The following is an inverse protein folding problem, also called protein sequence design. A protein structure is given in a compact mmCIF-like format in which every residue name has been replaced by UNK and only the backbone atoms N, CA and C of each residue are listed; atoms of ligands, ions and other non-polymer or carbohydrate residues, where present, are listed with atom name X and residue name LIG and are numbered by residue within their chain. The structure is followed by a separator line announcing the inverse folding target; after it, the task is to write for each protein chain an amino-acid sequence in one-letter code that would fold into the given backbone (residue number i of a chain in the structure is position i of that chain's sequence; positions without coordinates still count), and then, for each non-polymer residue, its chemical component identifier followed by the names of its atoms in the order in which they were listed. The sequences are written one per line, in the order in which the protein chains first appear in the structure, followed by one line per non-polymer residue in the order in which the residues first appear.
data_IF_951671215703
#
_entry.id   IF_951671215703
#
_cell.length_a   1.000
_cell.length_b   1.000
_cell.length_c   1.000
_cell.angle_alpha   90.00
_cell.angle_beta   90.00
_cell.angle_gamma   90.00
#
_symmetry.space_group_name_H-M   'P 1'
#
loop_
_entity.id
_entity.type
_entity.pdbx_description
1 polymer ?
#
# COMPACT_ATOMS: atom_id res chain seq x y z
N UNK A 1 -9.64 -16.41 -15.00
CA UNK A 1 -9.47 -17.73 -14.09
C UNK A 1 -8.39 -16.96 -12.82
N UNK A 2 -8.82 -16.77 -12.18
CA UNK A 2 -7.84 -16.21 -10.92
C UNK A 2 -6.64 -17.38 -10.57
N UNK A 3 -5.53 -17.36 -10.34
CA UNK A 3 -4.10 -17.76 -10.40
C UNK A 3 -3.69 -17.64 -9.15
N UNK A 4 -3.81 -18.86 -7.84
CA UNK A 4 -3.19 -18.36 -7.11
C UNK A 4 -1.45 -19.20 -6.76
N UNK A 5 -0.62 -18.36 -6.49
CA UNK A 5 0.94 -19.46 -6.44
C UNK A 5 1.31 -18.93 -4.97
N UNK A 6 1.57 -20.16 -4.67
CA UNK A 6 2.38 -20.27 -3.14
C UNK A 6 3.39 -21.34 -3.31
N UNK A 7 3.96 -20.40 -2.06
CA UNK A 7 5.81 -20.97 -1.64
C UNK A 7 5.84 -20.75 -0.51
N UNK A 8 5.79 -22.63 0.09
CA UNK A 8 6.59 -22.45 1.40
C UNK A 8 7.74 -21.95 2.50
N UNK A 9 8.12 -21.34 1.34
CA UNK A 9 9.38 -20.51 1.85
C UNK A 9 8.78 -18.56 1.70
N UNK A 10 8.04 -18.69 1.07
CA UNK A 10 7.41 -16.87 1.36
C UNK A 10 6.17 -17.28 1.20
N UNK A 11 5.17 -17.01 2.29
CA UNK A 11 3.32 -17.18 2.25
C UNK A 11 3.12 -15.64 1.50
N UNK A 12 3.03 -15.74 0.61
CA UNK A 12 2.20 -14.64 -0.34
C UNK A 12 1.10 -14.64 -0.77
N UNK A 13 0.61 -13.83 -1.00
CA UNK A 13 -1.30 -13.45 -1.86
C UNK A 13 -0.84 -12.74 -2.41
N UNK A 14 -1.64 -13.08 -4.18
CA UNK A 14 -1.89 -11.70 -4.93
C UNK A 14 -3.27 -11.77 -5.42
N UNK A 15 -3.92 -10.50 -5.61
CA UNK A 15 -4.85 -10.28 -5.11
C UNK A 15 -4.87 -9.24 -6.36
N UNK A 16 -5.84 -9.19 -7.24
CA UNK A 16 -6.27 -8.38 -8.27
C UNK A 16 -7.73 -8.04 -8.17
N UNK A 17 -7.25 -6.45 -7.76
CA UNK A 17 -9.06 -5.59 -7.32
C UNK A 17 -9.63 -5.15 -8.52
N UNK A 18 -11.28 -5.46 -7.99
CA UNK A 18 -12.07 -4.20 -9.19
C UNK A 18 -11.95 -2.83 -8.91
N UNK A 19 -12.07 -2.06 -9.55
CA UNK A 19 -12.26 -0.68 -9.88
C UNK A 19 -13.51 -0.67 -8.94
N UNK A 20 -13.38 0.62 -7.97
CA UNK A 20 -14.27 1.07 -6.93
C UNK A 20 -13.95 0.16 -5.83
N UNK A 21 -13.85 -0.92 -5.64
CA UNK A 21 -13.93 -1.27 -4.27
C UNK A 21 -12.84 -1.25 -3.39
N UNK A 22 -13.04 -0.29 -1.89
CA UNK A 22 -11.31 -0.05 -1.52
C UNK A 22 -10.98 -1.60 -0.67
N UNK A 23 -9.61 -1.30 -0.19
CA UNK A 23 -8.87 -2.45 -0.62
C UNK A 23 -8.64 -2.29 1.49
N UNK A 24 -9.25 -3.33 2.34
CA UNK A 24 -9.20 -3.25 3.75
C UNK A 24 -7.98 -4.17 3.85
N UNK A 25 -6.84 -3.33 4.14
CA UNK A 25 -5.91 -4.22 4.89
C UNK A 25 -5.64 -5.15 5.76
N UNK A 26 -6.42 -4.72 6.82
CA UNK A 26 -7.23 -6.21 7.96
C UNK A 26 -8.26 -7.52 7.14
N UNK A 27 -8.83 -7.18 6.13
CA UNK A 27 -9.37 -8.29 5.41
C UNK A 27 -8.36 -8.78 4.41
N UNK A 28 -7.39 -8.41 4.02
CA UNK A 28 -6.03 -8.88 3.33
C UNK A 28 -5.44 -9.84 4.41
N UNK A 29 -5.24 -9.32 5.21
CA UNK A 29 -4.61 -10.11 6.58
C UNK A 29 -5.74 -10.95 7.15
N UNK A 30 -6.57 -10.82 7.19
CA UNK A 30 -7.68 -12.11 7.67
C UNK A 30 -7.65 -13.13 6.61
N UNK A 31 -7.64 -12.76 5.30
CA UNK A 31 -7.26 -13.81 3.73
C UNK A 31 -6.31 -14.78 4.37
N UNK A 32 -5.14 -13.88 4.56
CA UNK A 32 -3.18 -14.82 4.52
C UNK A 32 -3.60 -15.80 6.53
N UNK A 33 -4.75 -15.18 7.33
CA UNK A 33 -4.84 -16.20 8.29
C UNK A 33 -5.63 -17.06 8.10
N UNK A 34 -6.92 -17.04 7.69
CA UNK A 34 -7.50 -18.31 7.32
C UNK A 34 -7.33 -19.10 6.62
N UNK A 35 -6.30 -18.85 5.07
CA UNK A 35 -5.16 -19.93 4.71
C UNK A 35 -4.48 -20.33 5.65
N UNK A 36 -4.27 -20.28 6.49
CA UNK A 36 -3.27 -20.61 8.14
C UNK A 36 -1.96 -20.11 7.97
N UNK A 37 -2.14 -18.82 7.50
CA UNK A 37 -0.46 -18.41 7.72
C UNK A 37 -0.63 -16.75 8.56
N UNK A 38 0.72 -16.72 8.85
CA UNK A 38 0.64 -15.40 9.89
C UNK A 38 1.66 -14.09 9.00
N UNK A 39 0.77 -13.05 8.34
CA UNK A 39 1.32 -12.28 7.76
C UNK A 39 2.11 -11.19 8.53
N UNK A 40 3.42 -11.36 8.28
CA UNK A 40 4.15 -10.47 9.23
C UNK A 40 4.32 -8.91 8.42
N UNK A 41 4.18 -8.81 7.08
CA UNK A 41 3.91 -7.35 6.32
C UNK A 41 2.83 -7.93 5.21
N UNK A 42 3.02 -6.72 4.82
CA UNK A 42 2.16 -6.43 3.14
C UNK A 42 2.67 -5.69 2.36
N UNK A 43 3.24 -6.14 1.98
CA UNK A 43 3.48 -5.16 0.55
C UNK A 43 2.79 -4.88 -1.25
N UNK A 44 2.79 -3.89 -1.49
CA UNK A 44 1.79 -3.36 -2.28
C UNK A 44 2.52 -2.27 -3.21
N UNK A 45 1.58 -1.88 -4.36
CA UNK A 45 2.25 -1.79 -6.04
C UNK A 45 1.85 -0.70 -5.96
N UNK A 46 1.30 0.57 -5.78
CA UNK A 46 -0.13 1.79 -6.21
C UNK A 46 -0.05 2.77 -7.04
N UNK A 47 -0.45 3.07 -7.97
CA UNK A 47 -0.41 4.71 -8.62
C UNK A 47 -1.65 5.33 -8.20
N UNK A 48 -1.13 6.52 -7.49
CA UNK A 48 -1.53 7.63 -7.11
C UNK A 48 -1.05 8.71 -6.92
N UNK A 49 -1.90 9.81 -5.66
CA UNK A 49 -1.25 10.76 -4.96
C UNK A 49 -1.15 10.97 -4.12
N UNK A 50 0.20 11.91 -3.54
CA UNK A 50 -0.07 11.87 -2.01
C UNK A 50 -1.05 13.68 -1.80
N UNK A 51 -2.03 13.21 -0.68
CA UNK A 51 -2.73 13.88 0.21
C UNK A 51 -2.09 14.44 1.65
N UNK A 52 -2.02 15.56 2.39
CA UNK A 52 -2.16 15.75 3.30
C UNK A 52 -3.38 15.79 3.67
N UNK A 53 -4.04 15.77 5.63
CA UNK A 53 -4.89 15.56 6.09
C UNK A 53 -4.59 15.83 7.28
N UNK A 54 -5.05 16.90 8.06
CA UNK A 54 -4.43 16.65 9.65
C UNK A 54 -3.30 16.62 9.64
N UNK A 55 -2.24 17.04 9.29
CA UNK A 55 -1.08 16.65 9.41
C UNK A 55 -0.41 15.13 9.23
N UNK A 56 -0.82 14.56 8.42
CA UNK A 56 -0.95 12.91 8.56
C UNK A 56 -0.54 12.96 6.67
N UNK A 57 0.52 12.52 6.29
CA UNK A 57 0.29 12.10 4.60
C UNK A 57 -0.33 10.77 4.45
N UNK A 58 -1.40 10.63 3.46
CA UNK A 58 -2.44 9.94 2.92
C UNK A 58 -1.97 9.84 1.61
N UNK A 59 -1.47 8.53 1.05
CA UNK A 59 -1.66 7.77 -0.31
C UNK A 59 -2.37 7.84 -0.71
N UNK A 60 -3.67 8.53 -1.62
CA UNK A 60 -4.62 8.27 -2.34
C UNK A 60 -4.56 7.51 -3.75
N UNK A 61 -5.49 6.57 -3.54
CA UNK A 61 -4.69 5.12 -4.42
C UNK A 61 -5.82 5.97 -5.96
N UNK A 62 -5.39 5.80 -7.28
CA UNK A 62 -6.17 6.15 -8.21
C UNK A 62 -7.29 5.56 -8.51
N UNK A 63 -8.07 5.64 -9.05
CA UNK A 63 -9.20 4.99 -9.12
C UNK A 63 -9.96 4.57 -8.54
N UNK A 64 -9.74 4.66 -6.99
CA UNK A 64 -10.78 4.66 -5.72
C UNK A 64 -10.61 5.37 -4.56
N UNK A 65 -11.34 5.45 -3.96
CA UNK A 65 -11.27 6.16 -2.56
C UNK A 65 -10.69 5.63 -0.90
N UNK A 66 -9.64 4.66 -1.66
CA UNK A 66 -8.89 4.27 -1.17
C UNK A 66 -7.78 5.22 -0.18
N UNK A 67 -7.79 5.55 0.90
CA UNK A 67 -6.34 6.27 1.77
C UNK A 67 -5.60 5.73 2.39
N UNK A 68 -4.09 5.39 2.02
CA UNK A 68 -3.50 4.66 3.05
C UNK A 68 -2.56 5.74 3.95
N UNK A 69 -2.67 5.46 4.95
CA UNK A 69 -1.74 6.08 6.00
C UNK A 69 -0.04 6.00 5.71
N UNK A 70 0.61 6.85 5.30
CA UNK A 70 1.64 7.10 5.33
C UNK A 70 3.13 6.94 6.63
N UNK A 71 3.83 6.40 7.01
CA UNK A 71 4.75 6.85 7.77
C UNK A 71 5.44 7.94 8.00
N UNK A 72 5.95 9.13 8.60
CA UNK A 72 6.70 10.02 8.48
C UNK A 72 8.12 9.53 8.43
N UNK A 73 8.57 9.15 7.48
CA UNK A 73 10.53 8.64 6.98
C UNK A 73 10.86 9.59 6.34
N UNK A 74 12.10 8.78 5.70
CA UNK A 74 13.21 9.97 4.75
C UNK A 74 12.40 9.43 3.51
N UNK A 75 12.25 8.31 3.14
CA UNK A 75 11.20 7.80 2.03
C UNK A 75 10.14 8.64 1.69
N UNK A 76 9.10 9.34 2.39
CA UNK A 76 8.19 9.66 2.29
C UNK A 76 8.68 11.51 2.33
N UNK A 77 9.54 12.06 2.98
CA UNK A 77 10.18 13.52 2.32
C UNK A 77 10.60 13.32 1.15
N UNK A 78 11.34 12.25 0.72
CA UNK A 78 11.97 12.29 -0.65
C UNK A 78 10.86 12.13 -1.99
N UNK A 79 9.64 11.35 -1.33
CA UNK A 79 8.47 11.80 -2.34
C UNK A 79 8.16 12.72 -2.18
N UNK A 80 7.41 13.40 -1.22
CA UNK A 80 7.24 15.12 -1.20
C UNK A 80 8.31 15.85 -2.07
N UNK A 81 9.68 15.74 -2.14
CA UNK A 81 10.23 16.53 -2.68
C UNK A 81 10.27 16.62 -4.29
N UNK A 82 10.05 15.68 -4.32
CA UNK A 82 9.95 14.80 -6.43
C UNK A 82 8.24 14.93 -6.52
N UNK A 83 7.68 15.25 -5.54
CA UNK A 83 6.35 15.24 -6.29
C UNK A 83 5.52 16.38 -6.55
N UNK A 84 5.97 17.45 -5.06
CA UNK A 84 5.26 18.36 -5.03
C UNK A 84 4.48 18.77 -3.26
N UNK A 85 4.52 19.38 -2.49
CA UNK A 85 4.02 19.22 -1.58
C UNK A 85 1.75 18.24 -1.94
N UNK A 86 1.26 18.80 -3.06
CA UNK A 86 0.13 18.05 -3.26
C UNK A 86 -0.33 17.58 -3.96
N UNK A 87 -0.84 16.31 -5.05
CA UNK A 87 -1.43 16.60 -6.11
C UNK A 87 -0.78 15.67 -7.66
N UNK A 88 0.50 15.46 -7.65
CA UNK A 88 1.18 14.99 -8.60
C UNK A 88 1.12 13.09 -8.94
N UNK A 89 0.41 12.79 -9.86
CA UNK A 89 0.77 11.35 -9.93
C UNK A 89 2.01 10.72 -9.87
N UNK A 90 1.43 9.57 -8.78
CA UNK A 90 3.38 9.10 -8.45
C UNK A 90 2.96 7.09 -8.45
N UNK A 91 3.64 6.35 -8.46
CA UNK A 91 3.81 5.07 -8.27
C UNK A 91 4.54 4.67 -6.88
N UNK A 92 3.89 4.19 -6.10
CA UNK A 92 4.73 3.52 -4.74
C UNK A 92 4.82 2.49 -4.67
N UNK A 93 5.66 1.73 -4.38
CA UNK A 93 6.07 0.48 -3.34
C UNK A 93 6.16 0.97 -2.40
N UNK A 94 4.85 0.09 -1.26
CA UNK A 94 4.39 0.27 0.17
C UNK A 94 4.70 -0.67 1.11
N UNK A 95 4.80 -0.49 1.90
CA UNK A 95 5.24 -2.17 3.25
C UNK A 95 4.63 -1.53 4.63
N UNK A 96 3.31 -2.48 4.45
CA UNK A 96 2.45 -2.48 6.10
C UNK A 96 2.72 -3.52 6.76
N UNK A 97 3.58 -3.42 8.58
CA UNK A 97 4.29 -3.83 9.23
C UNK A 97 3.06 -4.83 9.58
N UNK A 98 3.12 -5.78 10.33
CA UNK A 98 1.91 -6.10 11.23
C UNK A 98 1.42 -5.78 12.08
N UNK A 99 1.98 -5.05 12.89
CA UNK A 99 1.67 -4.50 13.94
C UNK A 99 1.61 -2.70 13.85
N UNK A 100 0.78 -2.45 12.55
CA UNK A 100 1.27 -0.91 12.31
C UNK A 100 0.39 -1.16 11.10
N UNK A 101 -0.89 -0.10 10.99
CA UNK A 101 -2.12 0.39 10.27
C UNK A 101 -1.46 1.53 9.21
N UNK A 102 0.11 2.10 8.97
CA UNK A 102 0.73 2.65 8.12
C UNK A 102 2.13 2.05 7.38
N UNK A 103 1.65 2.67 6.13
CA UNK A 103 2.18 2.05 5.11
C UNK A 103 3.52 2.96 5.23
N UNK A 104 5.11 2.46 5.22
CA UNK A 104 6.10 2.68 4.70
C UNK A 104 6.36 2.84 3.21
N UNK A 105 7.40 3.75 2.52
CA UNK A 105 7.43 4.12 1.32
C UNK A 105 9.09 3.49 1.07
N UNK A 106 8.52 1.72 -0.03
CA UNK A 106 10.13 1.51 -0.28
C UNK A 106 10.43 2.14 -1.04
N UNK A 107 9.57 2.59 -2.45
CA UNK A 107 10.33 2.85 -3.21
C UNK A 107 9.29 3.63 -4.52
N UNK A 108 9.29 4.64 -4.64
CA UNK A 108 8.31 5.51 -5.82
C UNK A 108 9.28 5.40 -7.31
N UNK A 109 8.46 5.92 -8.03
CA UNK A 109 8.40 6.34 -9.64
C UNK A 109 7.20 7.35 -10.30
N UNK A 110 7.89 8.52 -9.95
CA UNK A 110 6.97 9.80 -10.97
C UNK A 110 7.44 9.58 -12.53
N UNK A 111 5.57 9.42 -13.03
CA UNK A 111 6.12 9.52 -14.23
C UNK A 111 6.39 11.02 -15.02
#
# INVERSE_FOLDING_TARGET
MDTVKVSLKLAQAEMKLKEGQPVEVERLRQLVVDAGFTPTWIRFEAIGRLTTRDGTSFFKVEGTDQLIALVADEQLEALRKATGQDGKRVAIVGMIPQEKNRAQVERFEVP
#
